data_IF_804950850295
#
_entry.id   IF_804950850295
#
_cell.length_a   1.000
_cell.length_b   1.000
_cell.length_c   1.000
_cell.angle_alpha   90.00
_cell.angle_beta   90.00
_cell.angle_gamma   90.00
#
_symmetry.space_group_name_H-M   'P 1'
#
loop_
_entity.id
_entity.type
_entity.pdbx_description
1 polymer ?
#
# COMPACT_ATOMS: atom_id res chain seq x y z
N UNK A 1 35.96 5.96 -29.27
CA UNK A 1 35.35 7.23 -28.48
C UNK A 1 33.88 6.56 -27.99
N UNK A 2 33.71 5.94 -28.67
CA UNK A 2 32.46 5.01 -28.11
C UNK A 2 32.04 4.48 -27.26
N UNK A 3 33.01 3.49 -26.96
CA UNK A 3 33.12 2.97 -25.76
C UNK A 3 33.23 3.72 -24.35
N UNK A 4 33.40 5.03 -24.59
CA UNK A 4 33.62 6.04 -23.20
C UNK A 4 32.27 6.24 -23.39
N UNK A 5 31.44 6.86 -24.28
CA UNK A 5 30.54 7.17 -24.30
C UNK A 5 28.80 6.42 -23.25
N UNK A 6 29.21 5.23 -23.92
CA UNK A 6 28.53 4.46 -23.30
C UNK A 6 28.56 3.85 -22.05
N UNK A 7 30.04 4.35 -21.54
CA UNK A 7 30.16 3.79 -19.95
C UNK A 7 29.27 5.12 -19.14
N UNK A 8 29.72 6.09 -19.68
CA UNK A 8 29.25 7.52 -19.25
C UNK A 8 27.46 7.31 -19.30
N UNK A 9 26.84 6.88 -20.03
CA UNK A 9 25.59 6.84 -20.02
C UNK A 9 24.96 5.43 -19.39
N UNK A 10 25.79 4.75 -19.20
CA UNK A 10 25.19 3.50 -18.30
C UNK A 10 25.30 3.91 -16.64
N UNK A 11 26.68 4.72 -16.54
CA UNK A 11 26.76 5.71 -14.75
C UNK A 11 25.47 6.58 -14.55
N UNK A 12 25.30 7.60 -15.89
CA UNK A 12 23.85 8.62 -15.63
C UNK A 12 22.57 7.49 -15.33
N UNK A 13 22.52 6.31 -16.27
CA UNK A 13 21.10 6.06 -15.51
C UNK A 13 21.07 5.14 -14.34
N UNK A 14 22.36 4.61 -14.03
CA UNK A 14 22.17 3.60 -12.28
C UNK A 14 21.92 5.07 -11.42
N UNK A 15 22.78 6.17 -11.38
CA UNK A 15 22.70 7.69 -10.60
C UNK A 15 20.79 7.92 -10.78
N UNK A 16 20.34 7.76 -11.55
CA UNK A 16 18.92 8.42 -11.77
C UNK A 16 18.00 7.87 -10.74
N UNK A 17 18.43 6.34 -10.71
CA UNK A 17 17.63 5.02 -10.05
C UNK A 17 17.79 5.01 -8.58
N UNK A 18 18.61 5.81 -7.95
CA UNK A 18 18.27 5.85 -6.32
C UNK A 18 17.32 7.15 -6.22
N UNK A 19 17.22 7.88 -6.80
CA UNK A 19 16.39 9.48 -6.68
C UNK A 19 14.51 8.77 -6.87
N UNK A 20 14.27 7.87 -7.00
CA UNK A 20 13.07 7.48 -7.15
C UNK A 20 12.63 6.91 -5.79
N UNK A 21 13.36 6.92 -4.49
CA UNK A 21 12.59 6.19 -3.36
C UNK A 21 12.52 7.08 -2.87
N UNK A 22 12.68 8.63 -2.53
CA UNK A 22 12.66 9.68 -1.74
C UNK A 22 10.92 10.55 -1.86
N UNK A 23 10.69 10.25 -3.61
CA UNK A 23 9.39 10.97 -3.99
C UNK A 23 8.34 10.11 -3.70
N UNK A 24 8.14 8.70 -3.82
CA UNK A 24 7.19 7.68 -3.55
C UNK A 24 6.85 7.34 -2.23
N UNK A 25 8.03 7.46 -0.93
CA UNK A 25 7.09 7.74 0.16
C UNK A 25 6.54 8.84 0.35
N UNK A 26 6.94 10.57 -0.14
CA UNK A 26 6.19 11.45 0.25
C UNK A 26 4.79 11.37 -0.36
N UNK A 27 4.80 11.09 -1.52
CA UNK A 27 3.44 10.65 -2.41
C UNK A 27 2.47 9.59 -1.55
N UNK A 28 2.79 8.61 -1.31
CA UNK A 28 2.17 7.61 -0.07
C UNK A 28 1.95 8.02 1.56
N UNK A 29 2.06 9.17 1.84
CA UNK A 29 1.92 9.91 2.80
C UNK A 29 0.95 11.07 2.85
N UNK A 30 1.02 11.32 1.87
CA UNK A 30 0.46 13.14 1.56
C UNK A 30 -0.83 12.78 0.63
N UNK A 31 -0.82 11.68 -0.38
CA UNK A 31 -2.76 11.40 -1.68
C UNK A 31 -2.03 10.04 -2.02
N UNK A 32 -2.57 9.45 -1.62
CA UNK A 32 -2.99 8.14 -2.23
C UNK A 32 -3.91 7.90 -3.19
N UNK A 33 -3.59 8.24 -4.61
CA UNK A 33 -4.95 8.90 -5.55
C UNK A 33 -5.43 8.15 -5.97
N UNK A 34 -5.66 6.23 -5.71
CA UNK A 34 -6.18 5.70 -5.72
C UNK A 34 -6.62 4.44 -4.36
N UNK A 35 -7.36 4.03 -4.78
CA UNK A 35 -7.86 2.60 -3.43
C UNK A 35 -6.85 1.57 -3.80
N UNK A 36 -6.03 1.12 -5.31
CA UNK A 36 -5.57 0.13 -5.68
C UNK A 36 -4.04 0.04 -5.01
N UNK A 37 -3.40 1.66 -4.88
CA UNK A 37 -2.77 2.18 -4.56
C UNK A 37 -2.11 2.09 -2.62
N UNK A 38 -2.98 1.89 -1.69
CA UNK A 38 -3.35 1.71 -0.56
C UNK A 38 -2.65 0.36 0.09
N UNK A 39 -1.28 -0.08 0.24
CA UNK A 39 -0.54 -1.22 0.89
C UNK A 39 -1.32 -1.98 1.78
N UNK A 40 -2.52 -0.88 2.58
CA UNK A 40 -3.40 -1.50 3.30
C UNK A 40 -4.70 -2.52 3.52
N UNK A 41 -4.93 -1.71 2.38
CA UNK A 41 -5.93 -2.35 1.28
C UNK A 41 -5.44 -3.19 0.83
N UNK A 42 -4.30 -3.68 -0.02
CA UNK A 42 -3.74 -4.82 -1.02
C UNK A 42 -3.67 -5.86 0.02
N UNK A 43 -3.11 -5.76 1.16
CA UNK A 43 -3.07 -6.51 1.86
C UNK A 43 -4.26 -6.92 2.21
N UNK A 44 -5.47 -6.18 3.41
CA UNK A 44 -6.90 -6.93 3.36
C UNK A 44 -7.24 -7.84 2.10
N UNK A 45 -7.14 -7.02 1.00
CA UNK A 45 -8.15 -8.05 0.06
C UNK A 45 -6.96 -9.86 -0.57
N UNK A 46 -5.63 -9.48 -0.35
CA UNK A 46 -4.81 -10.63 -0.09
C UNK A 46 -5.49 -11.60 0.37
N UNK A 47 -6.08 -11.20 1.57
CA UNK A 47 -6.12 -12.12 2.64
C UNK A 47 -8.04 -12.05 3.10
N UNK A 48 -8.75 -11.43 2.07
CA UNK A 48 -10.11 -11.35 2.10
C UNK A 48 -10.17 -12.53 0.76
N UNK A 49 -9.52 -12.46 -0.31
CA UNK A 49 -8.93 -13.42 -1.42
C UNK A 49 -9.31 -14.68 -0.76
N UNK A 50 -7.81 -15.35 0.13
CA UNK A 50 -7.94 -16.57 0.33
C UNK A 50 -8.99 -16.73 1.22
N UNK A 51 -9.47 -16.32 2.00
CA UNK A 51 -10.90 -16.94 3.02
C UNK A 51 -11.69 -17.21 1.92
N UNK A 52 -12.39 -16.06 0.69
CA UNK A 52 -13.00 -16.59 -0.04
C UNK A 52 -12.86 -17.46 -0.96
N UNK A 53 -11.53 -18.02 -1.15
CA UNK A 53 -11.25 -19.38 -2.31
C UNK A 53 -11.75 -20.41 -0.88
N UNK A 54 -11.13 -20.20 0.49
CA UNK A 54 -11.59 -21.62 1.35
C UNK A 54 -12.81 -21.73 1.13
N UNK A 55 -13.43 -20.71 1.04
CA UNK A 55 -14.64 -21.07 1.37
C UNK A 55 -15.37 -21.72 -0.10
N UNK A 56 -15.49 -20.93 -1.14
CA UNK A 56 -15.37 -21.55 -2.52
C UNK A 56 -15.20 -23.03 -2.80
N UNK A 57 -13.78 -23.52 -2.28
CA UNK A 57 -13.50 -25.29 -2.36
C UNK A 57 -13.84 -25.45 -0.58
N UNK A 58 -15.45 -24.98 -0.25
CA UNK A 58 -15.68 -25.75 0.99
C UNK A 58 -14.95 -26.64 1.53
N UNK A 59 -13.52 -25.90 1.93
CA UNK A 59 -12.47 -26.38 2.78
C UNK A 59 -13.40 -25.38 4.23
N UNK A 60 -14.10 -24.12 4.25
CA UNK A 60 -14.56 -23.42 5.80
C UNK A 60 -16.00 -23.72 5.71
N UNK A 61 -16.55 -23.75 6.26
CA UNK A 61 -18.40 -22.95 6.77
C UNK A 61 -18.56 -22.09 6.25
N UNK A 62 -19.85 -21.47 5.81
CA UNK A 62 -20.22 -20.29 5.85
C UNK A 62 -19.92 -19.26 7.18
N UNK A 63 -20.46 -20.23 8.20
CA UNK A 63 -20.40 -19.21 9.79
C UNK A 63 -18.91 -18.85 9.63
N UNK A 64 -17.86 -20.05 9.73
CA UNK A 64 -16.97 -19.88 9.31
C UNK A 64 -15.82 -18.79 8.73
N UNK A 65 -16.82 -18.55 7.67
CA UNK A 65 -15.84 -17.66 6.32
C UNK A 65 -16.44 -15.72 6.95
N UNK A 66 -17.70 -16.14 7.27
CA UNK A 66 -18.37 -14.75 8.29
C UNK A 66 -17.52 -14.33 9.56
N UNK A 67 -17.53 -15.03 10.07
CA UNK A 67 -16.48 -15.00 11.42
C UNK A 67 -14.92 -14.53 11.13
N UNK A 68 -14.17 -14.96 9.82
CA UNK A 68 -12.86 -14.70 9.22
C UNK A 68 -12.98 -13.13 8.93
N UNK A 69 -14.26 -12.95 7.71
CA UNK A 69 -14.39 -12.03 7.20
C UNK A 69 -14.49 -10.52 7.94
N UNK A 70 -15.46 -11.04 8.90
CA UNK A 70 -15.71 -9.97 10.13
C UNK A 70 -14.52 -9.71 10.53
N UNK A 71 -13.46 -10.60 11.05
CA UNK A 71 -12.25 -10.26 11.86
C UNK A 71 -11.29 -9.44 10.79
N UNK A 72 -11.10 -10.00 9.67
CA UNK A 72 -10.81 -9.15 8.66
C UNK A 72 -11.00 -7.75 8.41
N UNK A 73 -12.08 -7.45 8.43
CA UNK A 73 -13.17 -6.29 8.07
C UNK A 73 -12.24 -5.02 9.34
N UNK A 74 -12.92 -5.95 10.53
CA UNK A 74 -12.12 -5.03 11.95
C UNK A 74 -11.13 -4.74 11.81
N UNK A 75 -9.72 -5.40 11.38
CA UNK A 75 -8.60 -5.02 11.23
C UNK A 75 -8.00 -4.12 10.58
N UNK A 76 -8.55 -4.02 9.53
CA UNK A 76 -8.70 -3.18 8.53
C UNK A 76 -9.05 -2.13 9.00
N UNK A 77 -10.56 -1.50 9.24
CA UNK A 77 -10.98 -0.52 9.90
C UNK A 77 -10.14 0.42 10.92
N UNK A 78 -9.53 -0.75 11.74
CA UNK A 78 -8.54 -0.26 12.54
C UNK A 78 -7.38 0.62 11.71
N UNK A 79 -6.78 0.04 10.95
CA UNK A 79 -5.76 0.46 10.32
C UNK A 79 -5.94 1.84 9.53
N UNK A 80 -6.82 2.03 9.01
CA UNK A 80 -7.45 3.08 8.34
C UNK A 80 -7.78 3.98 9.30
N UNK A 81 -8.49 4.01 10.57
CA UNK A 81 -8.56 4.51 11.35
C UNK A 81 -7.34 5.41 12.06
N UNK A 82 -6.52 4.43 12.50
CA UNK A 82 -5.10 4.83 12.69
C UNK A 82 -4.06 5.73 11.78
N UNK A 83 -4.33 5.40 10.47
CA UNK A 83 -3.69 6.56 9.64
C UNK A 83 -4.47 7.76 9.08
N UNK A 84 -5.79 7.53 9.48
CA UNK A 84 -6.49 9.11 9.19
C UNK A 84 -6.31 9.84 10.31
N UNK A 85 -6.56 9.57 11.63
CA UNK A 85 -5.67 10.07 12.90
C UNK A 85 -4.38 10.67 12.88
N UNK A 86 -3.54 9.97 12.37
CA UNK A 86 -2.08 10.49 12.28
C UNK A 86 -1.73 11.46 11.42
N UNK A 87 -2.71 11.18 9.29
CA UNK A 87 -2.77 12.27 8.93
C UNK A 87 -3.97 13.50 9.10
N UNK A 88 -4.85 13.47 10.26
CA UNK A 88 -5.35 14.56 11.01
C UNK A 88 -4.69 15.03 11.72
N UNK A 89 -3.59 14.33 12.81
CA UNK A 89 -2.74 14.85 13.82
C UNK A 89 -1.51 15.58 12.95
N UNK A 90 -1.01 15.35 12.07
CA UNK A 90 -0.30 16.12 11.20
C UNK A 90 -0.50 17.35 10.27
N UNK A 91 -1.42 17.39 10.11
CA UNK A 91 -2.11 19.00 9.76
C UNK A 91 -1.30 20.43 10.63
N UNK A 92 -0.42 21.00 9.52
CA UNK A 92 0.24 22.01 10.04
C UNK A 92 -0.98 23.20 10.52
N UNK A 93 -1.82 23.53 11.65
CA UNK A 93 -2.73 24.72 11.82
C UNK A 93 -2.37 25.99 11.03
N UNK A 94 -2.65 25.66 9.21
CA UNK A 94 -2.75 26.88 8.34
C UNK A 94 -4.26 27.47 8.83
N UNK A 95 -3.78 28.70 9.61
CA UNK A 95 -4.46 29.48 9.74
C UNK A 95 -5.97 29.99 9.29
N UNK A 96 -6.81 30.49 10.59
CA UNK A 96 -7.17 31.20 10.63
C UNK A 96 -7.02 32.49 11.87
#
# INVERSE_FOLDING_TARGET
MFKKMILLFLASTLAGCTYAGERELKDYINEPSSIVQDPHFANYQEKLDAVEKEYLEKEITYAQYLEQKTALDDQYNKEVKERDEKIAGDEPVRGQ
#
